data_IF_091531380902
#
_entry.id   IF_091531380902
#
_cell.length_a   1.000
_cell.length_b   1.000
_cell.length_c   1.000
_cell.angle_alpha   90.00
_cell.angle_beta   90.00
_cell.angle_gamma   90.00
#
_symmetry.space_group_name_H-M   'P 1'
#
loop_
_entity.id
_entity.type
_entity.pdbx_description
1 polymer ?
#
# COMPACT_ATOMS: atom_id res chain seq x y z
N UNK A 1 -1.12 -17.76 1.30
CA UNK A 1 0.14 -17.30 0.67
C UNK A 1 0.54 -15.16 0.89
N UNK A 2 1.64 -16.02 1.13
CA UNK A 2 2.20 -14.44 0.82
C UNK A 2 2.10 -13.61 0.15
N UNK A 3 2.37 -14.26 -1.13
CA UNK A 3 2.13 -13.05 -2.48
C UNK A 3 0.95 -12.86 -2.69
N UNK A 4 -0.07 -13.56 -2.26
CA UNK A 4 -1.56 -12.74 -2.50
C UNK A 4 -1.70 -11.68 -1.28
N UNK A 5 -1.23 -11.40 -0.13
CA UNK A 5 -1.73 -10.25 0.74
C UNK A 5 -0.58 -9.23 0.06
N UNK A 6 0.44 -9.22 -0.33
CA UNK A 6 1.21 -7.84 -0.90
C UNK A 6 0.37 -7.62 -2.13
N UNK A 7 0.12 -8.38 -3.54
CA UNK A 7 -0.87 -8.33 -4.64
C UNK A 7 -2.37 -7.55 -3.63
N UNK A 8 -2.71 -8.08 -3.22
CA UNK A 8 -3.82 -7.77 -2.55
C UNK A 8 -4.07 -6.58 -2.25
N UNK A 9 -3.12 -6.14 -1.43
CA UNK A 9 -2.36 -4.33 -0.90
C UNK A 9 -2.07 -3.46 -1.91
N UNK A 10 -1.82 -4.40 -3.08
CA UNK A 10 -1.04 -3.39 -4.35
C UNK A 10 -3.02 -2.94 -4.65
N UNK A 11 -3.47 -4.05 -5.27
CA UNK A 11 -4.83 -3.54 -5.62
C UNK A 11 -5.54 -2.76 -5.02
N UNK A 12 -5.52 -2.74 -3.64
CA UNK A 12 -6.88 -2.00 -2.85
C UNK A 12 -6.26 -0.44 -2.72
N UNK A 13 -4.61 -0.29 -2.47
CA UNK A 13 -4.20 0.85 -2.72
C UNK A 13 -3.88 1.11 -4.11
N UNK A 14 -4.14 1.04 -5.23
CA UNK A 14 -4.16 1.04 -6.58
C UNK A 14 -5.97 2.26 -6.87
N UNK A 15 -6.54 0.90 -6.22
CA UNK A 15 -8.66 1.92 -6.01
C UNK A 15 -8.55 2.99 -5.65
N UNK A 16 -7.78 3.10 -4.36
CA UNK A 16 -8.08 4.26 -3.18
C UNK A 16 -7.67 5.59 -3.97
N UNK A 17 -6.65 4.87 -5.04
CA UNK A 17 -5.67 6.47 -5.65
C UNK A 17 -5.94 6.70 -6.93
N UNK A 18 -6.63 5.60 -7.36
CA UNK A 18 -6.57 5.72 -9.00
C UNK A 18 -6.92 7.06 -9.87
N UNK A 19 -7.75 8.28 -9.04
CA UNK A 19 -7.70 9.49 -9.45
C UNK A 19 -6.86 10.41 -8.89
N UNK A 20 -6.19 9.61 -7.62
CA UNK A 20 -5.00 10.40 -7.35
C UNK A 20 -3.65 11.27 -8.02
N UNK A 21 -3.05 12.01 -8.05
CA UNK A 21 -1.78 12.28 -9.13
C UNK A 21 -0.92 13.06 -7.72
N UNK A 22 0.43 12.75 -8.32
CA UNK A 22 1.45 13.62 -7.16
C UNK A 22 1.22 14.87 -8.22
N UNK A 23 2.06 15.87 -6.87
CA UNK A 23 2.73 17.52 -7.57
C UNK A 23 3.73 16.78 -7.93
N UNK A 24 4.30 16.55 -9.20
CA UNK A 24 5.26 16.61 -9.89
C UNK A 24 5.20 17.02 -11.50
N UNK A 25 6.29 17.44 -11.94
CA UNK A 25 5.82 17.61 -13.42
C UNK A 25 5.08 16.74 -14.27
N UNK A 26 5.08 15.47 -14.35
CA UNK A 26 4.74 14.49 -14.73
C UNK A 26 3.37 13.77 -14.61
N UNK A 27 2.49 14.67 -13.24
CA UNK A 27 1.41 14.55 -12.80
C UNK A 27 1.40 13.04 -12.28
N UNK A 28 2.51 12.35 -11.87
CA UNK A 28 2.13 10.76 -12.12
C UNK A 28 1.15 10.14 -11.65
N UNK A 29 0.70 8.58 -11.48
CA UNK A 29 0.07 8.37 -10.87
C UNK A 29 0.36 8.03 -9.11
N UNK A 30 -0.26 7.87 -7.95
CA UNK A 30 -0.18 8.65 -6.70
C UNK A 30 0.37 7.03 -6.40
N UNK A 31 -0.27 6.06 -6.73
CA UNK A 31 0.22 4.67 -6.77
C UNK A 31 1.61 4.23 -6.77
N UNK A 32 2.07 4.86 -7.55
CA UNK A 32 3.88 5.13 -7.89
C UNK A 32 4.51 4.81 -6.69
N UNK A 33 4.54 5.96 -5.69
CA UNK A 33 4.93 6.21 -4.33
C UNK A 33 4.99 5.09 -3.69
N UNK A 34 4.02 5.12 -3.03
CA UNK A 34 3.96 3.49 -2.34
C UNK A 34 4.50 1.65 -2.63
N UNK A 35 4.12 1.93 -4.24
CA UNK A 35 5.14 0.86 -4.82
C UNK A 35 6.73 1.14 -5.02
N UNK A 36 6.93 2.02 -4.67
CA UNK A 36 8.46 2.60 -5.18
C UNK A 36 8.80 2.49 -3.13
N UNK A 37 8.31 2.57 -2.32
CA UNK A 37 8.38 3.25 -0.85
C UNK A 37 8.82 1.22 -0.55
N UNK A 38 7.88 0.29 -1.01
CA UNK A 38 8.23 -0.68 -0.95
C UNK A 38 8.80 -1.96 -1.31
N UNK A 39 9.31 -1.23 -2.84
CA UNK A 39 9.95 -1.84 -3.18
C UNK A 39 12.25 -1.32 -2.60
N UNK A 40 11.88 -0.10 -2.15
CA UNK A 40 12.93 0.41 -1.68
C UNK A 40 13.21 -0.32 0.19
N UNK A 41 12.28 -0.59 0.13
CA UNK A 41 12.18 -1.57 1.80
C UNK A 41 12.75 -3.25 1.81
N UNK A 42 12.31 -3.42 0.29
CA UNK A 42 12.56 -4.76 0.61
C UNK A 42 14.05 -5.18 -0.53
N UNK A 43 14.35 -4.22 -1.24
CA UNK A 43 15.72 -3.97 -2.12
C UNK A 43 16.40 -3.77 -0.97
N UNK A 44 16.45 -2.49 -0.74
CA UNK A 44 17.69 -1.59 -0.01
C UNK A 44 17.78 -2.00 1.89
N UNK A 45 16.84 -2.34 2.25
CA UNK A 45 16.37 -3.00 3.55
C UNK A 45 16.14 -4.01 3.94
N UNK A 46 16.48 -5.13 2.82
CA UNK A 46 16.31 -6.53 2.92
C UNK A 46 15.30 -7.12 3.65
N UNK A 47 14.35 -6.44 3.88
CA UNK A 47 12.82 -6.61 4.52
C UNK A 47 11.84 -7.63 3.48
N UNK A 48 11.69 -8.74 3.49
CA UNK A 48 11.06 -10.00 2.68
C UNK A 48 9.94 -10.00 3.59
N UNK A 49 9.44 -9.40 4.62
CA UNK A 49 8.20 -9.79 5.54
C UNK A 49 7.06 -9.02 4.99
N UNK A 50 6.12 -9.95 4.41
CA UNK A 50 4.98 -9.53 3.28
C UNK A 50 3.64 -8.74 4.16
N UNK A 51 3.88 -8.87 5.41
CA UNK A 51 2.92 -7.98 6.08
C UNK A 51 3.79 -6.62 5.87
N UNK A 52 4.92 -6.21 6.16
CA UNK A 52 5.62 -5.11 6.13
C UNK A 52 5.57 -4.01 5.31
N UNK A 53 5.51 -5.43 4.42
CA UNK A 53 5.75 -5.00 2.60
C UNK A 53 4.04 -4.57 2.33
N UNK A 54 3.36 -5.55 2.73
CA UNK A 54 1.52 -4.63 2.32
C UNK A 54 1.30 -3.37 3.27
N UNK A 55 1.99 -3.37 4.71
CA UNK A 55 2.11 -1.84 5.26
C UNK A 55 2.27 -0.47 4.65
N UNK A 56 3.37 -0.40 3.93
CA UNK A 56 4.14 -0.04 3.10
C UNK A 56 3.25 0.43 2.13
N UNK A 57 2.54 -0.43 1.36
CA UNK A 57 2.15 -0.47 0.26
C UNK A 57 0.53 0.33 1.02
N UNK A 58 0.44 0.83 1.90
CA UNK A 58 -1.26 0.47 2.55
C UNK A 58 -0.78 2.05 3.06
N UNK A 59 -0.37 2.75 3.45
CA UNK A 59 0.15 3.54 4.96
C UNK A 59 -0.63 5.09 3.99
N UNK A 60 -0.41 5.49 2.86
CA UNK A 60 -0.94 6.54 2.35
C UNK A 60 -2.19 6.60 2.54
N UNK A 61 -3.56 5.84 2.70
CA UNK A 61 -4.85 5.20 2.19
C UNK A 61 -5.62 6.16 3.03
N UNK A 62 -5.13 5.79 4.11
CA UNK A 62 -6.06 6.52 5.54
C UNK A 62 -6.36 8.35 5.24
N UNK A 63 -5.01 8.57 5.05
CA UNK A 63 -4.67 10.08 5.17
C UNK A 63 -5.00 10.85 3.97
N UNK A 64 -4.43 9.87 2.76
CA UNK A 64 -5.04 10.70 1.60
C UNK A 64 -6.08 10.37 0.69
N UNK A 65 -6.86 9.78 1.23
CA UNK A 65 -7.78 8.74 0.32
C UNK A 65 -9.24 8.84 1.98
N UNK A 66 -10.16 8.40 1.29
CA UNK A 66 -11.56 8.26 1.89
C UNK A 66 -11.50 6.57 2.97
N UNK A 67 -10.69 6.29 2.64
CA UNK A 67 -10.28 4.58 3.78
C UNK A 67 -10.30 5.36 5.51
N UNK A 68 -11.35 4.10 5.32
CA UNK A 68 -10.79 4.40 7.38
C UNK A 68 -10.24 3.39 7.55
N UNK A 69 -9.55 3.41 9.43
CA UNK A 69 -8.94 2.30 9.62
C UNK A 69 -9.88 0.72 9.80
N UNK A 70 -11.50 1.13 10.22
CA UNK A 70 -12.14 -0.08 10.40
C UNK A 70 -12.02 -0.73 8.51
N UNK A 71 -12.45 0.01 7.27
CA UNK A 71 -11.90 -0.61 6.06
C UNK A 71 -11.29 -1.45 6.17
N UNK A 72 -9.34 -1.09 6.32
CA UNK A 72 -8.95 -1.97 5.93
C UNK A 72 -8.36 -2.99 7.34
N UNK A 73 -9.18 -2.85 8.56
CA UNK A 73 -9.10 -4.23 9.74
C UNK A 73 -10.04 -5.47 8.87
N UNK A 74 -11.32 -4.77 8.29
CA UNK A 74 -12.21 -5.21 7.33
C UNK A 74 -11.57 -6.13 6.47
N UNK A 75 -10.67 -5.68 5.49
CA UNK A 75 -9.93 -6.41 4.17
C UNK A 75 -8.49 -7.24 4.31
N UNK A 76 -8.29 -6.46 5.51
CA UNK A 76 -6.80 -6.98 6.07
C UNK A 76 -6.99 -7.61 7.13
N UNK A 77 -7.77 -8.34 7.76
CA UNK A 77 -8.28 -8.65 9.25
C UNK A 77 -6.79 -9.83 9.97
N UNK A 78 -6.44 -10.50 8.49
CA UNK A 78 -5.23 -11.55 9.05
C UNK A 78 -3.91 -10.67 9.22
N UNK A 79 -3.65 -9.50 9.00
CA UNK A 79 -2.67 -9.02 8.89
C UNK A 79 -2.85 -7.73 10.51
N UNK A 80 -3.69 -7.23 10.89
CA UNK A 80 -4.41 -6.63 12.39
C UNK A 80 -4.22 -7.18 13.27
N UNK A 81 -5.25 -8.94 13.11
CA UNK A 81 -5.65 -9.39 14.63
C UNK A 81 -4.40 -10.65 14.79
N UNK A 82 -3.68 -10.43 14.74
CA UNK A 82 -2.27 -10.90 15.13
C UNK A 82 -2.60 -12.05 16.83
#
# INVERSE_FOLDING_TARGET
MTHTLILKAAHFAAQKHKTQRRKDEDASPYINHPISVALAIAQIGGVDDPEILAAALLHDTIEDTETTPEELENKFVNMFRK
#
